data_IF_456933937593
#
_entry.id   IF_456933937593
#
_cell.length_a   1.000
_cell.length_b   1.000
_cell.length_c   1.000
_cell.angle_alpha   90.00
_cell.angle_beta   90.00
_cell.angle_gamma   90.00
#
_symmetry.space_group_name_H-M   'P 1'
#
loop_
_entity.id
_entity.type
_entity.pdbx_description
1 polymer ?
#
# COMPACT_ATOMS: atom_id res chain seq x y z
N UNK A 1 8.47 47.76 4.74
CA UNK A 1 9.23 46.70 6.39
C UNK A 1 8.21 45.58 6.48
N UNK A 2 7.34 44.91 5.55
CA UNK A 2 6.56 43.64 6.08
C UNK A 2 7.48 42.49 5.31
N UNK A 3 8.49 42.68 4.53
CA UNK A 3 9.02 41.51 3.64
C UNK A 3 10.03 40.76 4.50
N UNK A 4 10.79 41.53 5.75
CA UNK A 4 11.35 40.87 6.41
C UNK A 4 11.22 39.71 7.79
N UNK A 5 9.76 40.22 8.37
CA UNK A 5 9.08 39.58 9.63
C UNK A 5 8.72 38.02 9.05
N UNK A 6 7.97 38.05 7.76
CA UNK A 6 7.62 36.59 7.58
C UNK A 6 8.61 35.59 7.11
N UNK A 7 9.98 36.25 6.24
CA UNK A 7 10.82 35.47 6.44
C UNK A 7 11.95 34.83 7.89
N UNK A 8 11.83 36.11 8.47
CA UNK A 8 12.27 35.79 10.42
C UNK A 8 11.57 34.41 10.75
N UNK A 9 10.43 34.28 10.74
CA UNK A 9 9.04 33.54 10.90
C UNK A 9 9.63 31.79 10.54
N UNK A 10 9.74 31.94 9.16
CA UNK A 10 10.36 30.99 8.93
C UNK A 10 11.19 29.78 8.80
N UNK A 11 12.07 30.61 9.17
CA UNK A 11 13.76 30.41 9.56
C UNK A 11 13.65 29.85 10.74
N UNK A 12 12.87 30.78 11.28
CA UNK A 12 12.59 30.55 13.42
C UNK A 12 11.50 28.79 13.19
N UNK A 13 10.49 28.35 12.84
CA UNK A 13 10.19 27.78 12.70
C UNK A 13 10.92 26.09 12.27
N UNK A 14 11.37 26.57 11.00
CA UNK A 14 12.36 25.40 10.48
C UNK A 14 13.93 24.74 11.73
N UNK A 15 14.67 26.02 12.04
CA UNK A 15 15.10 25.44 13.49
C UNK A 15 14.88 25.35 14.73
N UNK A 16 13.70 25.79 14.74
CA UNK A 16 12.68 24.83 15.96
C UNK A 16 12.38 22.99 15.25
N UNK A 17 11.60 23.06 14.06
CA UNK A 17 11.46 21.87 14.16
C UNK A 17 13.17 20.66 14.03
N UNK A 18 13.93 21.40 13.08
CA UNK A 18 15.14 20.51 13.53
C UNK A 18 15.33 20.24 15.13
N UNK A 19 15.27 20.83 15.82
CA UNK A 19 15.78 20.72 17.26
C UNK A 19 14.65 19.74 17.42
N UNK A 20 13.16 19.57 17.41
CA UNK A 20 12.06 18.67 18.03
C UNK A 20 12.76 17.60 17.06
N UNK A 21 13.25 17.48 15.71
CA UNK A 21 13.41 15.91 15.25
C UNK A 21 14.75 15.45 15.67
N UNK A 22 15.70 16.09 16.07
CA UNK A 22 16.79 15.82 16.29
C UNK A 22 16.77 15.27 18.40
N UNK A 23 15.89 15.43 18.53
CA UNK A 23 15.75 14.96 19.73
C UNK A 23 14.00 13.95 19.99
N UNK A 24 13.45 14.15 19.31
CA UNK A 24 12.73 12.61 18.41
C UNK A 24 13.52 11.47 17.99
N UNK A 25 14.29 11.70 17.41
CA UNK A 25 15.46 10.68 16.67
C UNK A 25 16.36 9.99 18.15
N UNK A 26 16.33 10.77 18.96
CA UNK A 26 17.10 9.95 20.12
C UNK A 26 16.17 9.38 21.62
N UNK A 27 14.92 9.59 21.22
CA UNK A 27 14.16 8.76 22.09
C UNK A 27 14.51 7.13 21.79
N UNK A 28 14.03 6.89 23.00
CA UNK A 28 13.40 5.05 23.02
C UNK A 28 11.91 4.71 22.11
N UNK A 29 12.08 3.69 20.94
CA UNK A 29 10.63 3.38 20.44
C UNK A 29 9.81 3.64 21.67
N UNK A 30 9.63 3.27 22.69
CA UNK A 30 8.92 3.47 23.94
C UNK A 30 7.75 4.90 24.07
N UNK A 31 9.22 6.05 24.34
CA UNK A 31 8.63 7.38 24.11
C UNK A 31 8.26 7.90 22.98
N UNK A 32 9.12 7.36 21.82
CA UNK A 32 8.35 7.89 20.08
C UNK A 32 7.20 7.26 20.06
N UNK A 33 6.33 6.34 20.47
CA UNK A 33 4.98 5.53 20.55
C UNK A 33 4.13 6.81 21.28
N UNK A 34 4.57 7.23 22.77
CA UNK A 34 3.84 7.96 23.47
C UNK A 34 3.98 9.30 22.87
N UNK A 35 4.95 9.77 22.35
CA UNK A 35 4.73 11.28 21.70
C UNK A 35 4.52 10.98 20.69
N UNK A 36 4.04 10.08 19.62
CA UNK A 36 3.27 10.19 18.50
C UNK A 36 1.65 10.03 18.93
N UNK A 37 1.31 9.41 20.53
CA UNK A 37 -0.27 9.56 21.30
C UNK A 37 -0.19 11.16 20.89
N UNK A 38 0.79 11.41 21.90
CA UNK A 38 0.14 13.05 22.71
C UNK A 38 0.05 13.52 21.13
N UNK A 39 0.94 13.68 19.78
CA UNK A 39 0.94 14.53 18.87
C UNK A 39 -0.71 14.11 18.25
N UNK A 40 -1.03 13.38 18.33
CA UNK A 40 -2.25 12.49 17.51
C UNK A 40 -3.43 13.00 18.29
N UNK A 41 -3.21 13.02 19.90
CA UNK A 41 -4.31 13.62 21.00
C UNK A 41 -5.28 14.70 20.42
N UNK A 42 -3.68 15.61 20.48
CA UNK A 42 -3.69 17.13 20.48
C UNK A 42 -4.50 17.86 18.55
N UNK A 43 -4.11 16.63 17.54
CA UNK A 43 -4.35 17.09 16.46
C UNK A 43 -5.91 17.49 16.16
N UNK A 44 -5.87 18.36 15.36
CA UNK A 44 -7.72 17.88 14.64
C UNK A 44 -7.92 17.53 13.34
N UNK A 45 -9.13 17.25 12.35
CA UNK A 45 -9.33 16.51 11.82
C UNK A 45 -8.69 16.71 10.47
N UNK A 46 -7.87 17.56 9.98
CA UNK A 46 -7.45 17.99 8.73
C UNK A 46 -5.83 17.41 9.18
N UNK A 47 -5.11 17.40 10.09
CA UNK A 47 -3.84 17.05 10.43
C UNK A 47 -3.94 15.17 11.06
N UNK A 48 -5.54 14.86 11.23
CA UNK A 48 -5.31 13.32 11.16
C UNK A 48 -5.87 12.90 9.78
N UNK A 49 -6.27 13.42 9.09
CA UNK A 49 -6.30 13.06 7.43
C UNK A 49 -5.42 13.23 6.78
N UNK A 50 -4.23 14.07 6.72
CA UNK A 50 -3.21 14.34 5.99
C UNK A 50 -2.06 12.71 6.60
N UNK A 51 -2.42 12.81 8.34
CA UNK A 51 -1.81 11.83 8.57
C UNK A 51 -1.80 10.09 8.35
N UNK A 52 -3.54 9.94 8.28
CA UNK A 52 -3.77 8.65 7.87
C UNK A 52 -3.50 8.94 6.51
N UNK A 53 -3.61 9.41 5.38
CA UNK A 53 -3.15 9.38 4.07
C UNK A 53 -1.50 9.16 3.67
N UNK A 54 -0.69 9.29 4.38
CA UNK A 54 0.97 9.25 4.84
C UNK A 54 0.63 8.51 4.88
N UNK A 55 0.56 7.51 6.58
CA UNK A 55 0.37 6.16 6.96
C UNK A 55 -0.19 5.10 6.02
N UNK A 56 -1.07 5.74 4.84
CA UNK A 56 -1.56 4.58 4.34
C UNK A 56 -0.46 4.16 3.20
N UNK A 57 -0.16 4.57 2.66
CA UNK A 57 1.01 4.98 1.81
C UNK A 57 2.24 4.09 2.25
N UNK A 58 2.61 3.89 3.62
CA UNK A 58 3.47 3.93 3.75
C UNK A 58 3.76 2.19 4.76
N UNK A 59 2.20 1.85 4.83
CA UNK A 59 1.59 1.19 6.26
C UNK A 59 1.43 -0.25 4.98
N UNK A 60 0.41 0.10 3.92
CA UNK A 60 -0.57 -0.38 3.26
C UNK A 60 -0.06 -0.52 2.32
N UNK A 61 1.24 -1.68 1.97
CA UNK A 61 1.62 -2.09 0.82
C UNK A 61 0.47 -2.91 -0.09
N UNK A 62 0.02 -2.79 -1.08
CA UNK A 62 -0.53 -4.19 -1.80
C UNK A 62 0.31 -4.22 -2.80
N UNK A 63 0.61 -5.66 -2.67
CA UNK A 63 1.90 -6.18 -3.15
C UNK A 63 1.47 -6.66 -4.52
N UNK A 64 0.17 -7.04 -4.99
CA UNK A 64 -0.27 -7.53 -5.74
C UNK A 64 0.03 -6.30 -7.16
N UNK A 65 -0.35 -5.17 -6.39
CA UNK A 65 -0.27 -3.78 -7.10
C UNK A 65 1.12 -3.61 -7.69
N UNK A 66 2.36 -3.20 -6.51
CA UNK A 66 3.45 -3.18 -6.71
C UNK A 66 4.14 -4.04 -7.77
N UNK A 67 4.00 -5.26 -7.33
CA UNK A 67 5.00 -6.45 -8.12
C UNK A 67 4.76 -6.25 -9.67
N UNK A 68 5.92 -6.48 -10.50
CA UNK A 68 5.81 -6.98 -11.98
C UNK A 68 5.60 -8.62 -12.12
N UNK A 69 4.56 -8.22 -13.57
CA UNK A 69 3.44 -9.16 -13.56
C UNK A 69 3.32 -10.94 -13.68
N UNK A 70 4.95 -10.97 -13.98
CA UNK A 70 5.48 -12.50 -13.52
C UNK A 70 5.59 -12.59 -11.91
N UNK A 71 5.62 -11.39 -11.00
CA UNK A 71 5.93 -12.08 -10.02
C UNK A 71 4.37 -12.18 -8.90
N UNK A 72 3.20 -11.03 -9.55
CA UNK A 72 1.95 -11.44 -9.67
C UNK A 72 2.03 -12.66 -9.70
N UNK A 73 1.50 -13.29 -10.84
CA UNK A 73 1.07 -14.32 -11.30
C UNK A 73 2.25 -16.07 -10.65
N UNK A 74 3.65 -15.71 -10.57
CA UNK A 74 3.80 -16.71 -9.70
C UNK A 74 3.36 -16.48 -8.05
N UNK A 75 2.78 -15.41 -7.42
CA UNK A 75 2.20 -15.73 -6.02
C UNK A 75 1.14 -16.21 -6.21
N UNK A 76 -0.06 -15.75 -7.07
CA UNK A 76 -1.28 -16.17 -7.13
C UNK A 76 -1.52 -17.49 -7.73
N UNK A 77 -0.43 -18.32 -8.31
CA UNK A 77 -0.38 -19.75 -8.95
C UNK A 77 0.17 -20.81 -7.38
N UNK A 78 0.29 -20.24 -6.00
CA UNK A 78 0.03 -20.94 -5.51
C UNK A 78 -1.31 -21.24 -4.31
N UNK A 79 -1.93 -19.89 -4.76
CA UNK A 79 -3.62 -20.19 -4.58
C UNK A 79 -4.42 -21.13 -5.03
N UNK A 80 -5.62 -22.01 -4.06
CA UNK A 80 -6.64 -22.29 -5.05
C UNK A 80 -7.79 -22.19 -5.16
N UNK A 81 -8.73 -22.22 -6.29
CA UNK A 81 -9.62 -21.23 -6.88
C UNK A 81 -10.51 -20.69 -5.56
N UNK A 82 -10.79 -21.45 -4.30
CA UNK A 82 -11.42 -20.94 -3.90
C UNK A 82 -10.88 -19.33 -2.89
N UNK A 83 -9.19 -19.34 -2.63
CA UNK A 83 -9.05 -18.19 -2.50
C UNK A 83 -8.36 -17.49 -3.29
N UNK A 84 -8.64 -17.65 -4.90
CA UNK A 84 -8.65 -16.87 -5.73
C UNK A 84 -9.75 -15.82 -5.86
N UNK A 85 -10.74 -16.40 -5.86
CA UNK A 85 -11.99 -15.80 -5.99
C UNK A 85 -12.54 -14.91 -4.62
N UNK A 86 -11.81 -15.12 -3.57
CA UNK A 86 -11.89 -14.40 -2.38
C UNK A 86 -11.00 -13.19 -2.17
N UNK A 87 -9.52 -13.67 -3.62
CA UNK A 87 -8.81 -12.73 -3.65
C UNK A 87 -9.24 -11.27 -4.68
N UNK A 88 -10.78 -11.87 -5.59
CA UNK A 88 -11.34 -10.77 -6.07
C UNK A 88 -12.27 -9.59 -5.61
N UNK A 89 -12.68 -10.34 -4.52
CA UNK A 89 -13.62 -9.59 -3.83
C UNK A 89 -12.59 -8.36 -2.94
N UNK A 90 -11.48 -8.34 -3.11
CA UNK A 90 -10.61 -7.40 -2.29
C UNK A 90 -10.83 -5.86 -2.40
N UNK A 91 -10.62 -6.31 -4.21
CA UNK A 91 -10.93 -4.65 -4.87
C UNK A 91 -11.02 -4.49 -6.22
N UNK A 92 -11.40 -3.74 -7.09
CA UNK A 92 -11.47 -3.51 -8.55
C UNK A 92 -10.31 -3.87 -9.00
N UNK A 93 -8.83 -3.55 -8.76
CA UNK A 93 -7.77 -3.68 -9.10
C UNK A 93 -7.46 -4.95 -8.88
N UNK A 94 -7.51 -6.02 -7.43
CA UNK A 94 -7.45 -6.96 -7.65
C UNK A 94 -7.75 -8.09 -8.45
N UNK A 95 -9.11 -7.98 -8.61
CA UNK A 95 -10.32 -8.51 -9.45
C UNK A 95 -9.72 -8.55 -11.05
N UNK A 96 -9.16 -7.12 -11.57
CA UNK A 96 -9.27 -7.09 -12.48
C UNK A 96 -7.26 -7.62 -13.02
N UNK A 97 -6.81 -7.71 -11.89
CA UNK A 97 -5.72 -8.81 -12.10
C UNK A 97 -5.67 -10.55 -12.07
N UNK A 98 -6.49 -10.72 -11.28
CA UNK A 98 -6.71 -12.59 -11.27
C UNK A 98 -7.49 -12.65 -12.15
N UNK A 99 -8.65 -11.70 -12.81
CA UNK A 99 -9.66 -12.25 -14.00
C UNK A 99 -8.59 -12.08 -15.63
N UNK A 100 -7.77 -11.54 -15.22
CA UNK A 100 -7.24 -11.53 -16.45
C UNK A 100 -5.92 -12.60 -16.94
N UNK A 101 -5.44 -13.70 -15.46
CA UNK A 101 -4.77 -14.01 -15.53
C UNK A 101 -5.31 -15.94 -15.83
N UNK A 102 -5.10 -16.33 -17.42
CA UNK A 102 -5.56 -17.30 -17.74
C UNK A 102 -5.13 -18.11 -17.24
N UNK A 103 -3.62 -17.99 -16.69
CA UNK A 103 -2.50 -19.10 -16.87
C UNK A 103 -3.01 -19.68 -14.71
N UNK A 104 -3.24 -18.37 -14.21
CA UNK A 104 -3.43 -19.13 -12.61
C UNK A 104 -4.95 -20.07 -12.81
N UNK A 105 -5.91 -19.48 -13.12
CA UNK A 105 -7.15 -20.21 -13.85
C UNK A 105 -6.88 -21.70 -14.06
N UNK A 106 -6.25 -21.46 -15.22
CA UNK A 106 -6.37 -23.21 -15.88
C UNK A 106 -5.34 -23.93 -14.75
N UNK A 107 -4.08 -23.27 -14.00
CA UNK A 107 -3.30 -24.17 -12.44
C UNK A 107 -4.68 -24.43 -11.72
N UNK A 108 -5.16 -23.63 -11.10
CA UNK A 108 -6.21 -23.95 -10.17
C UNK A 108 -7.27 -24.65 -10.33
N UNK A 109 -7.70 -25.21 -11.81
CA UNK A 109 -8.45 -25.85 -12.55
C UNK A 109 -7.92 -26.88 -12.42
N UNK A 110 -6.95 -27.04 -13.00
CA UNK A 110 -6.15 -28.60 -12.79
C UNK A 110 -5.77 -28.98 -11.44
N UNK A 111 -5.72 -28.34 -10.36
CA UNK A 111 -5.61 -28.67 -9.23
C UNK A 111 -6.52 -29.14 -8.28
N UNK A 112 -7.60 -29.07 -9.15
CA UNK A 112 -9.00 -29.31 -8.69
C UNK A 112 -9.31 -30.79 -9.35
N UNK A 113 -8.39 -31.22 -10.22
CA UNK A 113 -8.78 -32.20 -10.98
C UNK A 113 -9.89 -32.07 -12.31
N UNK A 114 -10.20 -30.54 -12.76
CA UNK A 114 -10.89 -30.11 -13.68
C UNK A 114 -9.98 -30.54 -14.90
N UNK A 115 -10.57 -31.10 -16.06
CA UNK A 115 -10.24 -30.91 -17.24
C UNK A 115 -10.00 -29.69 -18.29
N UNK A 116 -8.84 -28.95 -17.77
CA UNK A 116 -8.59 -27.54 -18.74
C UNK A 116 -8.49 -27.81 -20.43
N UNK A 117 -8.78 -27.54 -21.14
CA UNK A 117 -8.49 -27.71 -22.83
C UNK A 117 -7.65 -26.93 -23.14
N UNK A 118 -6.72 -27.55 -23.47
CA UNK A 118 -4.97 -27.17 -24.02
C UNK A 118 -5.51 -26.28 -25.26
N UNK A 119 -6.18 -26.16 -25.98
CA UNK A 119 -6.52 -25.39 -27.22
C UNK A 119 -7.10 -23.90 -26.89
N UNK A 120 -7.51 -23.61 -25.54
CA UNK A 120 -7.67 -22.23 -24.94
C UNK A 120 -6.00 -21.56 -24.63
N UNK A 121 -5.56 -21.84 -25.14
CA UNK A 121 -4.40 -21.45 -24.41
C UNK A 121 -3.60 -20.39 -25.96
N UNK A 122 -4.52 -20.09 -26.43
CA UNK A 122 -4.67 -19.26 -27.68
C UNK A 122 -4.05 -17.71 -26.93
N UNK A 123 -3.04 -17.04 -27.00
CA UNK A 123 -3.24 -15.57 -26.34
C UNK A 123 -4.43 -14.68 -26.83
N UNK A 124 -4.35 -13.56 -26.30
CA UNK A 124 -5.06 -12.25 -26.14
C UNK A 124 -6.53 -12.33 -26.55
N UNK A 125 -7.36 -12.16 -25.44
CA UNK A 125 -8.30 -11.28 -25.36
C UNK A 125 -7.47 -9.83 -25.37
N UNK A 126 -7.35 -9.16 -27.05
CA UNK A 126 -7.33 -7.91 -27.26
C UNK A 126 -8.19 -7.07 -26.80
N UNK A 127 -7.77 -6.04 -25.64
CA UNK A 127 -8.34 -5.01 -25.41
C UNK A 127 -8.15 -4.05 -25.78
#
# INVERSE_FOLDING_TARGET
MEGQDLGNSVLEFEEWLESVMEYYSNLTDVKRNFTIDCIIACSGSSQLSHLFTKTSILLYRDFIKLLPAELKEHLLSFLDGESLLACCGVSKTWNNIISSSSRVWQQACRSSNFIVDKNLDNGDARY
#
